data_IF_722036727732
#
_entry.id   IF_722036727732
#
_cell.length_a   1.000
_cell.length_b   1.000
_cell.length_c   1.000
_cell.angle_alpha   90.00
_cell.angle_beta   90.00
_cell.angle_gamma   90.00
#
_symmetry.space_group_name_H-M   'P 1'
#
loop_
_entity.id
_entity.type
_entity.pdbx_description
1 polymer ?
#
# COMPACT_ATOMS: atom_id res chain seq x y z
N UNK A 1 -43.02 -16.23 -13.53
CA UNK A 1 -42.34 -17.00 -12.42
C UNK A 1 -41.29 -15.83 -11.92
N UNK A 2 -41.70 -14.50 -10.86
CA UNK A 2 -40.29 -14.03 -10.89
C UNK A 2 -39.38 -13.76 -9.87
N UNK A 3 -38.20 -14.55 -10.14
CA UNK A 3 -36.49 -14.58 -9.45
C UNK A 3 -36.32 -13.13 -8.50
N UNK A 4 -37.11 -12.97 -7.17
CA UNK A 4 -36.68 -12.00 -6.50
C UNK A 4 -34.98 -12.85 -6.54
N UNK A 5 -34.22 -12.27 -6.82
CA UNK A 5 -32.71 -12.28 -6.47
C UNK A 5 -32.62 -11.81 -4.76
N UNK A 6 -32.22 -12.43 -3.92
CA UNK A 6 -31.91 -12.19 -2.78
C UNK A 6 -31.08 -10.80 -2.54
N UNK A 7 -31.36 -9.70 -2.39
CA UNK A 7 -30.59 -8.74 -2.02
C UNK A 7 -29.75 -8.84 -1.02
N UNK A 8 -28.34 -9.25 -1.10
CA UNK A 8 -27.57 -9.25 0.26
C UNK A 8 -27.99 -7.93 1.03
N UNK A 9 -27.62 -7.50 2.45
CA UNK A 9 -27.84 -6.79 2.87
C UNK A 9 -26.50 -5.89 2.80
N UNK A 10 -26.47 -4.87 1.94
CA UNK A 10 -25.05 -4.08 2.07
C UNK A 10 -25.30 -3.44 3.10
N UNK A 11 -24.01 -4.17 3.52
CA UNK A 11 -23.45 -3.94 5.14
C UNK A 11 -22.92 -2.28 4.43
N UNK A 12 -23.17 -1.41 5.47
CA UNK A 12 -22.99 0.16 5.53
C UNK A 12 -21.23 -0.17 5.49
N UNK A 13 -20.70 0.20 4.90
CA UNK A 13 -19.17 0.18 5.17
C UNK A 13 -18.52 0.87 5.86
N UNK A 14 -19.47 2.42 6.72
CA UNK A 14 -19.06 2.95 7.48
C UNK A 14 -19.06 2.02 9.10
N UNK A 15 -19.80 0.87 9.12
CA UNK A 15 -19.75 0.42 10.26
C UNK A 15 -18.79 -0.25 10.37
N UNK A 16 -18.26 -0.58 9.51
CA UNK A 16 -17.16 -1.84 9.33
C UNK A 16 -16.02 -1.22 10.21
N UNK A 17 -15.40 -1.60 11.19
CA UNK A 17 -14.21 -1.15 11.55
C UNK A 17 -12.68 -1.27 10.90
N UNK A 18 -12.14 0.07 10.95
CA UNK A 18 -10.61 -0.47 9.84
C UNK A 18 -10.02 -1.34 9.61
N UNK A 19 -9.70 -2.04 11.57
CA UNK A 19 -9.04 -2.97 11.16
C UNK A 19 -9.21 -4.47 11.41
N UNK A 20 -10.99 -4.63 10.77
CA UNK A 20 -11.47 -5.49 10.93
C UNK A 20 -11.45 -6.44 9.13
N UNK A 21 -11.48 -7.52 9.34
CA UNK A 21 -11.52 -7.97 7.66
C UNK A 21 -13.29 -7.92 7.16
N UNK A 22 -12.72 -7.75 5.32
CA UNK A 22 -14.10 -7.26 5.13
C UNK A 22 -14.55 -8.59 3.75
N UNK A 23 -15.40 -9.59 4.20
CA UNK A 23 -15.84 -11.21 3.18
C UNK A 23 -16.55 -10.30 1.95
N UNK A 24 -15.57 -10.38 0.71
CA UNK A 24 -16.43 -9.88 -0.22
C UNK A 24 -17.37 -10.75 -0.68
N UNK A 25 -16.94 -12.20 -0.27
CA UNK A 25 -16.88 -13.22 -0.68
C UNK A 25 -17.24 -14.76 -0.42
N UNK A 26 -17.32 -15.81 -0.61
CA UNK A 26 -16.84 -17.22 0.51
C UNK A 26 -15.52 -17.31 0.66
N UNK A 27 -14.84 -16.75 -0.42
CA UNK A 27 -13.62 -17.51 -0.73
C UNK A 27 -12.75 -16.30 -1.33
N UNK A 28 -13.33 -14.84 -0.88
CA UNK A 28 -12.44 -13.80 -0.82
C UNK A 28 -12.31 -12.44 0.24
N UNK A 29 -11.79 -12.45 1.06
CA UNK A 29 -11.99 -11.49 1.84
C UNK A 29 -10.81 -10.28 1.41
N UNK A 30 -10.83 -9.35 2.16
CA UNK A 30 -9.57 -7.88 2.27
C UNK A 30 -9.62 -7.84 3.74
N UNK A 31 -8.27 -7.78 3.88
CA UNK A 31 -7.51 -8.08 5.03
C UNK A 31 -6.93 -5.85 5.14
N UNK A 32 -7.30 -5.51 6.21
CA UNK A 32 -6.79 -4.06 6.32
C UNK A 32 -5.42 -4.51 6.91
N UNK A 33 -5.01 -3.83 6.24
CA UNK A 33 -3.15 -3.81 6.16
C UNK A 33 -2.60 -2.30 6.31
N UNK A 34 -1.56 -1.47 6.89
CA UNK A 34 -1.06 -0.14 7.10
C UNK A 34 0.41 -0.77 6.15
N UNK A 35 0.50 0.04 4.71
CA UNK A 35 2.11 0.08 4.10
C UNK A 35 2.66 1.41 4.28
N UNK A 36 4.13 1.14 4.56
CA UNK A 36 4.86 2.62 4.59
C UNK A 36 5.54 2.00 3.25
N UNK A 37 6.73 2.99 2.75
CA UNK A 37 7.69 3.05 1.70
C UNK A 37 8.85 3.44 2.64
N UNK A 38 9.90 2.68 2.31
CA UNK A 38 11.30 2.90 2.92
C UNK A 38 11.96 3.30 1.81
N UNK A 39 13.13 4.53 1.66
CA UNK A 39 13.91 4.81 0.92
C UNK A 39 14.96 4.59 2.11
N UNK A 40 16.48 4.21 1.43
CA UNK A 40 17.58 4.23 2.41
C UNK A 40 18.64 5.17 1.61
N UNK A 41 18.98 5.93 2.21
CA UNK A 41 20.33 7.07 1.76
C UNK A 41 21.34 6.48 2.88
N UNK A 42 22.55 6.49 2.27
CA UNK A 42 23.71 6.73 2.90
C UNK A 42 24.21 7.88 3.61
N UNK A 43 23.94 7.89 5.41
CA UNK A 43 24.79 8.92 5.95
C UNK A 43 25.17 9.94 5.86
N UNK A 44 26.93 9.21 5.76
CA UNK A 44 27.95 10.23 5.12
C UNK A 44 28.41 10.40 4.18
N UNK A 45 28.16 11.49 3.59
CA UNK A 45 28.57 11.74 2.18
C UNK A 45 29.63 11.29 0.99
N UNK A 46 30.99 10.57 2.27
CA UNK A 46 31.85 10.29 1.42
C UNK A 46 32.00 9.10 1.44
N UNK A 47 31.13 8.07 1.42
CA UNK A 47 30.89 6.76 1.40
C UNK A 47 30.57 6.29 0.06
N UNK A 48 32.14 6.09 -1.15
CA UNK A 48 31.53 5.48 -2.13
C UNK A 48 31.35 3.99 -1.59
N UNK A 49 30.33 3.64 -1.54
CA UNK A 49 29.86 1.99 -1.71
C UNK A 49 30.89 1.29 -2.52
N UNK A 50 31.78 0.45 -2.30
CA UNK A 50 32.65 0.20 -3.42
C UNK A 50 32.00 -1.76 -3.08
N UNK A 51 31.40 -2.30 -2.09
CA UNK A 51 30.76 -3.28 -1.98
C UNK A 51 29.00 -3.36 -2.01
N UNK A 52 28.48 -3.99 -2.73
CA UNK A 52 26.97 -4.00 -3.08
C UNK A 52 26.43 -3.97 -1.50
N UNK A 53 25.25 -3.68 -1.23
CA UNK A 53 24.30 -3.87 -0.13
C UNK A 53 23.70 -5.23 -0.07
N UNK A 54 23.93 -6.15 0.99
CA UNK A 54 22.87 -7.06 0.92
C UNK A 54 21.79 -6.81 1.58
N UNK A 55 20.78 -7.42 0.55
CA UNK A 55 19.30 -6.64 0.99
C UNK A 55 18.89 -7.29 1.99
N UNK A 56 19.53 -8.93 2.44
CA UNK A 56 19.34 -9.29 3.61
C UNK A 56 19.73 -9.15 4.88
N UNK A 57 20.71 -8.74 4.74
CA UNK A 57 21.37 -7.78 6.01
C UNK A 57 20.81 -6.95 6.48
N UNK A 58 20.11 -5.88 5.50
CA UNK A 58 19.51 -4.26 5.83
C UNK A 58 18.06 -4.95 6.27
N UNK A 59 17.44 -5.90 5.74
CA UNK A 59 16.29 -6.17 6.35
C UNK A 59 16.60 -7.15 7.66
N UNK A 60 17.27 -7.96 8.10
CA UNK A 60 17.63 -8.52 9.65
C UNK A 60 18.06 -7.05 10.40
N UNK A 61 18.41 -5.91 10.28
CA UNK A 61 19.18 -4.65 10.70
C UNK A 61 17.95 -4.07 11.29
N UNK A 62 16.99 -4.08 10.24
CA UNK A 62 15.67 -3.04 10.74
C UNK A 62 15.11 -3.93 11.20
N UNK A 63 14.59 -5.07 11.32
CA UNK A 63 13.94 -5.94 12.17
C UNK A 63 14.66 -6.06 13.52
N UNK A 64 15.89 -6.11 13.95
CA UNK A 64 16.42 -6.12 15.01
C UNK A 64 16.25 -4.58 16.05
N UNK A 65 16.44 -3.52 14.85
CA UNK A 65 15.96 -2.06 15.05
C UNK A 65 14.54 -2.27 15.89
N UNK A 66 13.39 -2.59 15.02
CA UNK A 66 12.17 -2.81 15.19
C UNK A 66 12.12 -3.28 16.59
N UNK A 67 12.53 -4.52 16.85
CA UNK A 67 12.04 -5.13 18.03
C UNK A 67 12.95 -4.77 18.98
N UNK A 68 14.02 -4.14 18.76
CA UNK A 68 14.83 -3.70 20.15
C UNK A 68 14.26 -1.77 20.63
N UNK A 69 13.68 -1.58 19.75
CA UNK A 69 13.52 0.06 19.91
C UNK A 69 12.17 -0.27 20.62
N UNK A 70 11.35 -0.94 20.43
CA UNK A 70 9.98 -1.50 20.72
C UNK A 70 9.05 -0.17 20.06
N UNK A 71 9.19 -0.05 19.08
CA UNK A 71 8.24 0.63 18.02
C UNK A 71 6.92 0.11 17.25
N UNK A 72 7.40 -1.28 17.39
CA UNK A 72 5.70 -2.04 17.41
C UNK A 72 5.52 -2.78 18.22
N UNK A 73 4.41 -2.80 18.70
CA UNK A 73 3.87 -3.60 20.07
C UNK A 73 4.26 -5.12 19.85
N UNK A 74 4.30 -6.12 18.49
CA UNK A 74 4.50 -7.24 18.06
C UNK A 74 5.89 -6.91 17.25
N UNK A 75 6.24 -8.67 17.44
CA UNK A 75 7.23 -9.13 16.37
C UNK A 75 6.69 -8.90 14.98
N UNK A 76 7.17 -8.31 13.96
CA UNK A 76 7.15 -8.95 12.40
C UNK A 76 7.78 -9.80 11.80
N UNK A 77 7.02 -10.08 11.16
CA UNK A 77 7.58 -11.39 10.15
C UNK A 77 8.50 -11.00 9.35
N UNK A 78 9.43 -11.71 8.72
CA UNK A 78 10.24 -11.22 7.86
C UNK A 78 9.67 -10.80 6.41
N UNK A 79 8.69 -12.05 6.03
CA UNK A 79 8.14 -11.72 4.92
C UNK A 79 7.22 -9.98 4.76
N UNK A 80 6.81 -9.64 5.42
CA UNK A 80 6.10 -8.38 5.51
C UNK A 80 7.36 -7.16 5.12
N UNK A 81 8.45 -7.43 5.42
CA UNK A 81 9.44 -6.30 4.71
C UNK A 81 10.04 -6.70 3.38
N UNK A 82 10.21 -6.33 2.65
CA UNK A 82 10.27 -6.47 0.81
C UNK A 82 11.63 -5.32 0.91
N UNK A 83 12.74 -5.30 0.77
CA UNK A 83 14.02 -4.66 -0.02
C UNK A 83 14.43 -5.18 -0.96
N UNK A 84 14.66 -3.87 -2.04
CA UNK A 84 15.28 -3.84 -3.74
C UNK A 84 16.11 -3.34 -3.34
N UNK A 85 17.20 -3.97 -3.91
CA UNK A 85 18.56 -3.18 -4.02
C UNK A 85 17.94 -1.56 -5.26
N UNK A 86 18.61 -0.33 -5.34
CA UNK A 86 18.13 0.34 -6.39
C UNK A 86 19.15 -0.12 -7.32
N UNK A 87 18.85 0.10 -8.93
CA UNK A 87 19.23 -0.72 -9.94
C UNK A 87 19.92 0.05 -10.41
N UNK A 88 20.65 0.62 -10.51
CA UNK A 88 21.51 1.82 -10.91
C UNK A 88 23.19 1.72 -11.00
N UNK A 89 23.90 1.91 -11.74
CA UNK A 89 25.52 1.26 -11.79
C UNK A 89 25.80 2.02 -10.72
N UNK A 90 26.48 1.63 -9.83
CA UNK A 90 27.54 2.41 -9.16
C UNK A 90 28.34 3.09 -9.29
N UNK A 91 28.81 3.24 -10.65
CA UNK A 91 29.57 4.46 -11.49
C UNK A 91 28.68 5.24 -11.73
N UNK A 92 27.45 5.11 -11.94
CA UNK A 92 27.06 6.55 -12.12
C UNK A 92 25.58 7.26 -11.23
N UNK A 93 25.58 7.28 -10.00
CA UNK A 93 25.31 6.90 -9.36
C UNK A 93 25.68 8.79 -8.30
N UNK A 94 24.78 9.45 -8.36
CA UNK A 94 24.61 10.58 -7.55
C UNK A 94 25.53 10.21 -5.52
N UNK A 95 25.78 11.34 -5.30
CA UNK A 95 26.06 11.32 -4.06
C UNK A 95 24.71 11.21 -3.10
N UNK A 96 23.52 11.36 -3.38
CA UNK A 96 22.39 11.56 -2.83
C UNK A 96 21.97 10.44 -2.88
N UNK A 97 21.53 9.66 -4.15
CA UNK A 97 21.02 8.87 -4.97
C UNK A 97 20.36 7.82 -3.70
N UNK A 98 19.18 7.56 -4.15
CA UNK A 98 19.16 5.94 -2.48
C UNK A 98 19.85 4.98 -3.05
N UNK A 99 19.79 4.18 -2.25
CA UNK A 99 20.38 2.83 -1.96
C UNK A 99 19.65 1.76 -2.22
N UNK A 100 18.94 1.78 -1.19
CA UNK A 100 17.94 0.82 -2.02
C UNK A 100 16.39 1.32 -1.72
N UNK A 101 15.37 0.33 -1.96
CA UNK A 101 13.87 0.80 -1.58
C UNK A 101 13.24 -0.13 -1.03
N UNK A 102 12.62 -0.04 0.25
CA UNK A 102 12.02 -1.01 0.93
C UNK A 102 10.67 -0.95 1.09
N UNK A 103 9.26 -1.85 1.47
CA UNK A 103 8.42 -1.62 1.65
C UNK A 103 7.90 -2.37 2.71
N UNK A 104 7.57 -2.00 3.79
CA UNK A 104 7.00 -2.47 5.39
C UNK A 104 5.65 -2.99 5.00
N UNK A 105 5.15 -3.82 4.88
CA UNK A 105 3.78 -4.51 5.31
C UNK A 105 3.33 -4.53 6.88
N UNK A 106 2.23 -3.88 7.63
CA UNK A 106 1.71 -4.31 8.49
C UNK A 106 0.26 -5.16 8.83
N UNK A 107 0.01 -6.34 8.76
CA UNK A 107 -1.17 -6.89 8.62
C UNK A 107 -2.28 -6.97 10.04
N UNK A 108 -1.34 -7.13 11.13
CA UNK A 108 -1.83 -7.51 12.25
C UNK A 108 -2.09 -6.06 13.15
N UNK A 109 -2.93 -6.07 12.81
CA UNK A 109 -3.87 -4.58 13.27
C UNK A 109 -4.67 -4.40 14.58
N UNK A 110 -4.78 -6.13 15.10
CA UNK A 110 -5.29 -6.28 16.87
C UNK A 110 -5.13 -5.25 17.83
N UNK A 111 -3.94 -4.87 18.31
CA UNK A 111 -4.10 -3.70 18.73
C UNK A 111 -4.61 -2.44 18.24
N UNK A 112 -5.54 -1.43 17.27
CA UNK A 112 -6.05 -0.70 17.10
C UNK A 112 -7.51 -0.90 16.73
N UNK A 113 -7.67 -2.50 17.24
CA UNK A 113 -8.76 -3.06 17.10
C UNK A 113 -10.65 -1.93 17.65
N UNK A 114 -9.83 -1.32 18.67
CA UNK A 114 -10.95 -0.47 19.60
C UNK A 114 -11.05 0.46 19.15
N UNK A 115 -10.03 1.41 18.22
CA UNK A 115 -9.56 2.68 17.87
C UNK A 115 -10.65 2.75 16.18
N UNK A 116 -10.87 4.21 16.25
CA UNK A 116 -11.39 5.22 15.10
C UNK A 116 -10.55 4.78 13.91
N UNK A 117 -10.68 5.29 12.63
CA UNK A 117 -9.73 5.49 11.29
C UNK A 117 -9.57 6.48 11.94
N UNK A 118 -9.21 7.86 12.54
CA UNK A 118 -8.32 8.68 12.84
C UNK A 118 -7.25 8.35 13.71
N UNK A 119 -7.40 7.38 14.74
CA UNK A 119 -6.59 6.77 15.79
C UNK A 119 -5.97 5.91 14.98
N UNK A 120 -6.37 5.06 14.25
CA UNK A 120 -5.31 4.27 12.85
C UNK A 120 -4.34 5.52 12.50
N UNK A 121 -4.79 6.48 11.74
CA UNK A 121 -3.57 7.46 11.05
C UNK A 121 -3.03 8.31 12.10
N UNK A 122 -3.83 8.61 13.28
CA UNK A 122 -2.77 9.08 14.08
C UNK A 122 -1.63 8.12 14.40
N UNK A 123 -1.79 6.38 14.51
CA UNK A 123 -0.79 5.60 14.86
C UNK A 123 0.15 5.05 13.85
N UNK A 124 -0.24 5.51 12.14
CA UNK A 124 0.55 5.81 11.20
C UNK A 124 1.62 6.11 11.44
N UNK A 125 1.17 7.75 11.30
CA UNK A 125 2.09 9.14 11.41
C UNK A 125 2.64 9.16 12.49
N UNK A 126 2.88 8.90 13.85
CA UNK A 126 3.39 8.30 15.01
C UNK A 126 5.08 7.19 14.59
N UNK A 127 4.00 6.11 13.71
CA UNK A 127 5.14 5.31 13.15
C UNK A 127 6.17 5.70 12.35
N UNK A 128 5.36 6.53 11.12
CA UNK A 128 6.74 7.17 10.14
C UNK A 128 7.52 8.04 11.17
N UNK A 129 7.16 9.15 11.54
CA UNK A 129 7.90 9.75 12.62
C UNK A 129 8.67 9.50 13.04
N UNK A 130 8.63 8.11 13.90
CA UNK A 130 9.43 7.52 14.62
C UNK A 130 10.74 6.55 13.84
N UNK A 131 10.66 6.36 13.04
CA UNK A 131 11.09 5.98 11.88
C UNK A 131 12.15 6.35 10.67
N UNK A 132 11.45 7.61 10.28
CA UNK A 132 12.10 8.58 9.72
C UNK A 132 13.19 9.21 10.74
N UNK A 133 14.49 9.39 9.54
CA UNK A 133 15.44 9.54 9.77
C UNK A 133 16.54 9.11 10.37
N UNK A 134 15.95 7.36 10.86
CA UNK A 134 16.66 6.38 11.95
C UNK A 134 17.68 6.20 11.05
N UNK A 135 19.16 6.27 12.04
CA UNK A 135 20.54 5.96 11.02
C UNK A 135 20.90 4.53 11.32
N UNK A 136 20.78 3.11 10.54
CA UNK A 136 20.85 2.04 10.82
C UNK A 136 22.54 1.72 10.59
N UNK A 137 23.38 0.74 11.69
CA UNK A 137 24.82 0.64 11.35
C UNK A 137 24.93 -0.95 10.57
N UNK A 138 25.14 -0.68 9.72
CA UNK A 138 25.73 -2.05 8.89
C UNK A 138 26.94 -2.13 8.21
N UNK A 139 27.52 -3.02 9.19
CA UNK A 139 29.24 -3.36 9.43
C UNK A 139 29.82 -1.71 8.98
N UNK A 140 29.57 -0.86 10.22
CA UNK A 140 30.39 -0.12 10.08
C UNK A 140 30.01 1.25 9.11
N UNK A 141 29.41 1.19 8.17
CA UNK A 141 28.44 1.97 7.57
C UNK A 141 26.98 2.50 8.16
N UNK A 142 27.13 3.93 8.30
CA UNK A 142 25.59 4.33 8.44
C UNK A 142 24.72 4.31 7.57
N UNK A 143 23.35 4.48 7.84
CA UNK A 143 22.49 4.77 6.92
C UNK A 143 21.18 5.06 7.06
N UNK A 144 20.44 6.63 6.47
CA UNK A 144 19.30 7.12 7.06
C UNK A 144 18.43 6.56 6.10
N UNK A 145 17.61 6.38 7.02
CA UNK A 145 15.94 5.78 6.61
C UNK A 145 15.22 7.00 6.39
N UNK A 146 14.86 6.39 5.34
CA UNK A 146 13.45 7.81 4.46
C UNK A 146 12.18 6.79 4.56
N UNK A 147 11.24 7.72 5.17
CA UNK A 147 9.45 6.59 5.65
C UNK A 147 8.98 7.25 5.23
N UNK A 148 8.22 7.20 4.31
CA UNK A 148 6.70 7.67 3.33
C UNK A 148 5.68 6.95 3.60
N UNK A 149 4.41 7.54 3.49
CA UNK A 149 3.09 6.78 3.41
C UNK A 149 2.84 6.96 2.05
N UNK A 150 2.28 5.78 1.42
CA UNK A 150 2.14 5.81 -0.34
C UNK A 150 0.80 6.49 -0.51
N UNK A 151 1.11 7.35 -1.46
CA UNK A 151 -0.22 8.52 -1.85
C UNK A 151 -1.32 7.49 -1.94
N UNK A 152 -1.36 6.23 -1.89
CA UNK A 152 -2.49 5.46 -2.19
C UNK A 152 -2.87 5.20 -0.84
N UNK A 153 -2.52 4.91 -0.06
CA UNK A 153 -2.50 4.79 1.77
C UNK A 153 -3.64 6.30 2.16
N UNK A 154 -2.98 7.74 1.64
CA UNK A 154 -3.03 8.40 2.03
C UNK A 154 -4.44 9.25 1.65
N UNK A 155 -5.85 8.72 1.76
CA UNK A 155 -7.03 9.86 1.03
C UNK A 155 -6.87 10.58 1.15
N UNK A 156 -6.76 11.24 2.31
CA UNK A 156 -6.94 12.64 2.38
C UNK A 156 -5.67 13.70 1.57
N UNK A 157 -4.57 13.02 1.79
CA UNK A 157 -3.81 13.87 0.54
C UNK A 157 -4.42 13.37 -0.79
N UNK A 158 -4.67 12.56 -1.22
CA UNK A 158 -4.82 12.10 -2.78
C UNK A 158 -6.45 13.09 -2.80
N UNK A 159 -7.48 13.12 -1.43
CA UNK A 159 -8.29 13.93 -2.00
C UNK A 159 -8.19 15.54 -2.79
N UNK A 160 -7.21 15.52 -1.75
CA UNK A 160 -7.05 17.00 -1.54
C UNK A 160 -6.35 17.26 -3.17
N UNK A 161 -5.21 16.35 -3.09
CA UNK A 161 -4.38 16.65 -4.49
C UNK A 161 -5.45 16.70 -6.28
N UNK A 162 -6.32 15.64 -5.59
CA UNK A 162 -6.96 15.61 -6.95
C UNK A 162 -8.54 16.78 -6.78
N UNK A 163 -8.36 17.51 -5.41
CA UNK A 163 -9.49 18.90 -5.85
C UNK A 163 -8.72 19.88 -6.34
N UNK A 164 -7.33 20.04 -6.29
CA UNK A 164 -6.51 20.71 -6.14
C UNK A 164 -6.40 20.87 -8.27
N UNK A 165 -6.01 19.67 -8.69
CA UNK A 165 -5.99 18.93 -10.04
C UNK A 165 -7.11 19.94 -11.09
N UNK A 166 -8.26 19.76 -9.90
CA UNK A 166 -9.38 19.85 -10.75
C UNK A 166 -10.04 21.30 -10.69
N UNK A 167 -9.74 22.27 -9.42
CA UNK A 167 -9.65 23.14 -9.32
C UNK A 167 -9.00 24.05 -10.29
N UNK A 168 -7.66 24.12 -10.27
CA UNK A 168 -6.44 24.76 -10.93
C UNK A 168 -5.80 24.65 -11.85
N UNK A 169 -6.37 22.99 -12.51
CA UNK A 169 -5.83 22.68 -13.27
C UNK A 169 -6.22 23.19 -14.71
N UNK A 170 -5.55 23.61 -15.21
CA UNK A 170 -5.47 24.42 -16.71
C UNK A 170 -6.70 23.05 -18.11
N UNK A 171 -7.76 24.06 -17.98
CA UNK A 171 -8.80 23.11 -18.70
C UNK A 171 -8.36 22.60 -20.07
N UNK A 172 -7.66 21.80 -20.22
CA UNK A 172 -7.34 21.10 -21.42
C UNK A 172 -8.60 20.15 -21.53
N UNK A 173 -9.59 19.97 -22.64
CA UNK A 173 -10.70 19.46 -23.03
C UNK A 173 -11.17 18.32 -22.73
N UNK A 174 -10.17 17.37 -22.19
CA UNK A 174 -10.36 15.74 -22.57
C UNK A 174 -10.37 15.54 -21.41
N UNK A 175 -9.97 15.42 -20.45
CA UNK A 175 -9.40 14.63 -18.96
C UNK A 175 -11.03 15.18 -18.30
N UNK A 176 -12.10 14.50 -18.88
CA UNK A 176 -13.27 14.21 -18.10
C UNK A 176 -12.86 12.82 -17.21
N UNK A 177 -12.48 12.45 -16.26
CA UNK A 177 -12.00 11.43 -15.29
C UNK A 177 -12.62 11.90 -14.48
N UNK A 178 -14.12 11.41 -13.89
CA UNK A 178 -14.51 11.75 -13.12
C UNK A 178 -14.41 10.62 -12.08
N UNK A 179 -14.71 11.77 -10.77
CA UNK A 179 -13.84 10.81 -9.68
C UNK A 179 -14.54 9.59 -9.21
N UNK A 180 -15.06 9.24 -9.63
CA UNK A 180 -15.95 8.12 -9.36
C UNK A 180 -15.65 6.49 -10.46
N UNK A 181 -14.56 6.48 -11.45
CA UNK A 181 -14.25 6.20 -12.64
C UNK A 181 -12.66 5.26 -12.24
N UNK A 182 -12.78 3.90 -11.35
CA UNK A 182 -11.20 3.39 -11.16
C UNK A 182 -11.12 2.55 -12.28
N UNK A 183 -9.59 3.03 -12.66
CA UNK A 183 -9.17 2.32 -13.73
C UNK A 183 -8.43 1.03 -13.33
N UNK A 184 -8.33 -0.21 -13.25
CA UNK A 184 -7.62 -1.46 -13.25
C UNK A 184 -6.62 -1.95 -14.47
N UNK A 185 -5.55 -2.39 -14.37
CA UNK A 185 -4.62 -2.60 -15.01
C UNK A 185 -3.52 -3.66 -14.29
N UNK A 186 -3.05 -4.99 -15.31
CA UNK A 186 -2.11 -5.73 -14.55
C UNK A 186 -2.58 -6.96 -13.79
N UNK A 187 -3.78 -6.81 -13.78
CA UNK A 187 -4.31 -7.92 -12.72
C UNK A 187 -4.95 -9.16 -13.29
N UNK A 188 -4.58 -10.43 -12.34
CA UNK A 188 -5.22 -11.99 -13.24
C UNK A 188 -6.41 -11.93 -13.83
N UNK A 189 -6.50 -12.37 -15.23
CA UNK A 189 -7.80 -12.13 -15.82
C UNK A 189 -8.69 -13.30 -14.74
N UNK A 190 -7.96 -14.27 -14.36
CA UNK A 190 -8.60 -15.69 -13.80
C UNK A 190 -9.44 -15.10 -12.35
N UNK A 191 -9.08 -13.99 -11.36
CA UNK A 191 -10.05 -13.18 -10.80
C UNK A 191 -11.01 -12.79 -10.63
N UNK A 192 -11.49 -12.44 -11.66
CA UNK A 192 -12.95 -11.64 -12.58
C UNK A 192 -13.45 -12.93 -13.45
N UNK A 193 -12.94 -14.13 -13.42
CA UNK A 193 -13.55 -14.88 -14.60
C UNK A 193 -14.70 -15.77 -13.64
N UNK A 194 -16.01 -16.32 -14.21
CA UNK A 194 -16.21 -17.49 -13.92
C UNK A 194 -15.53 -18.69 -14.16
N UNK A 195 -15.26 -19.00 -13.04
CA UNK A 195 -14.56 -20.58 -12.76
C UNK A 195 -15.32 -21.95 -13.51
N UNK A 196 -14.60 -22.32 -14.60
CA UNK A 196 -14.43 -23.86 -15.27
C UNK A 196 -15.40 -22.77 -16.83
N UNK A 197 -15.80 -21.59 -17.14
CA UNK A 197 -16.60 -21.33 -18.01
C UNK A 197 -15.37 -20.30 -19.11
N UNK A 198 -14.08 -19.66 -18.36
CA UNK A 198 -13.95 -19.07 -19.35
C UNK A 198 -12.04 -18.49 -18.47
N UNK A 199 -11.45 -18.09 -19.12
CA UNK A 199 -9.87 -17.35 -18.81
C UNK A 199 -10.02 -15.70 -18.94
N UNK A 200 -11.29 -15.31 -19.27
CA UNK A 200 -11.65 -13.85 -19.67
C UNK A 200 -12.62 -13.23 -18.55
N UNK A 201 -12.49 -11.85 -18.19
CA UNK A 201 -12.85 -11.48 -16.94
C UNK A 201 -14.39 -11.34 -17.83
N UNK A 202 -15.12 -12.10 -16.74
CA UNK A 202 -16.82 -11.93 -16.67
C UNK A 202 -17.26 -10.21 -16.01
N UNK A 203 -17.91 -9.31 -16.84
CA UNK A 203 -18.58 -8.66 -16.49
C UNK A 203 -19.84 -8.83 -14.53
N UNK A 204 -20.23 -9.93 -14.84
CA UNK A 204 -21.07 -10.58 -13.90
C UNK A 204 -20.15 -10.78 -12.63
N UNK A 205 -18.77 -11.28 -12.34
CA UNK A 205 -18.24 -11.77 -11.61
C UNK A 205 -17.47 -10.39 -10.93
N UNK A 206 -17.08 -9.07 -11.86
CA UNK A 206 -16.36 -8.31 -11.45
C UNK A 206 -17.36 -7.25 -10.94
N UNK A 207 -18.73 -7.13 -11.48
CA UNK A 207 -20.02 -6.20 -10.87
C UNK A 207 -19.99 -6.95 -9.86
N UNK A 208 -20.64 -8.35 -9.21
CA UNK A 208 -20.07 -8.77 -7.98
C UNK A 208 -19.57 -8.50 -6.95
N UNK A 209 -18.20 -8.52 -6.86
CA UNK A 209 -17.09 -8.00 -6.13
C UNK A 209 -17.09 -6.68 -6.08
N UNK A 210 -17.01 -5.70 -7.25
CA UNK A 210 -17.47 -3.99 -6.88
C UNK A 210 -18.49 -3.45 -6.56
N UNK A 211 -20.06 -4.03 -6.51
CA UNK A 211 -21.09 -3.93 -6.10
C UNK A 211 -21.01 -3.45 -4.79
N UNK A 212 -20.15 -4.68 -3.40
CA UNK A 212 -19.83 -4.56 -2.38
C UNK A 212 -19.81 -3.33 -1.70
N UNK A 213 -19.05 -2.54 -2.98
CA UNK A 213 -18.48 -1.19 -2.80
C UNK A 213 -19.54 0.25 -2.45
N UNK A 214 -20.42 -0.40 -3.30
CA UNK A 214 -21.47 0.85 -3.61
C UNK A 214 -21.95 0.67 -5.12
N UNK A 215 -22.82 1.55 -5.24
CA UNK A 215 -23.45 1.57 -6.12
C UNK A 215 -22.62 1.98 -7.66
N UNK A 216 -22.23 1.24 -8.47
CA UNK A 216 -21.19 0.76 -9.64
C UNK A 216 -22.21 1.57 -11.07
N UNK A 217 -21.89 2.76 -11.76
CA UNK A 217 -22.69 3.16 -12.58
C UNK A 217 -22.23 2.28 -14.12
N UNK A 218 -20.99 1.88 -14.29
CA UNK A 218 -20.80 1.00 -15.41
C UNK A 218 -19.27 0.98 -15.33
N UNK A 219 -19.48 -0.60 -15.92
CA UNK A 219 -17.92 -1.65 -16.38
C UNK A 219 -17.94 -1.31 -17.73
N UNK A 220 -16.61 -1.65 -17.52
CA UNK A 220 -15.46 -1.78 -19.03
C UNK A 220 -14.73 -2.43 -18.66
N UNK A 221 -14.70 -3.56 -19.48
CA UNK A 221 -13.50 -4.53 -19.52
C UNK A 221 -13.28 -4.91 -21.23
N UNK A 222 -11.73 -4.17 -20.93
CA UNK A 222 -10.73 -4.62 -22.13
C UNK A 222 -10.41 -6.01 -21.98
N UNK A 223 -10.45 -6.57 -23.20
CA UNK A 223 -10.09 -8.71 -23.45
C UNK A 223 -8.21 -8.35 -23.74
#
# INVERSE_FOLDING_TARGET
MSMKMKLEEQQDLNLIPPTSPLEIDKDLTLLPRIKLNLTVHPSSPSLTLTTPIDEWKMKTALLTFLQTSHTLPFPLPEEDLVFKRFNKDLKKRKRDDPVAYGTLHIWNLSFLTDKNEDDVVKWRNRLVEKLNGVELNLQGVKFRLDVVVPDCDDFDLMKKNWEEFYAFGKRNLNSRREPDTIVMSGVPSRWFAETRVSSKPSMLVTHTIFSKFGKIRCIFLKP
#
